data_IF_726097129194
#
_entry.id   IF_726097129194
#
_cell.length_a   1.000
_cell.length_b   1.000
_cell.length_c   1.000
_cell.angle_alpha   90.00
_cell.angle_beta   90.00
_cell.angle_gamma   90.00
#
_symmetry.space_group_name_H-M   'P 1'
#
loop_
_entity.id
_entity.type
_entity.pdbx_description
1 polymer ?
#
# COMPACT_ATOMS: atom_id res chain seq x y z
N UNK A 1 21.20 10.79 -4.71
CA UNK A 1 21.57 9.37 -4.01
C UNK A 1 20.66 9.32 -3.13
N UNK A 2 19.61 8.28 -2.95
CA UNK A 2 19.04 8.27 -2.03
C UNK A 2 19.91 7.33 -0.89
N UNK A 3 19.74 8.53 0.62
CA UNK A 3 21.29 7.56 1.22
C UNK A 3 20.64 6.69 2.08
N UNK A 4 21.16 5.14 2.14
CA UNK A 4 21.19 4.43 2.73
C UNK A 4 20.84 4.08 3.72
N UNK A 5 20.61 4.73 4.76
CA UNK A 5 20.00 5.28 6.14
C UNK A 5 18.63 5.17 5.67
N UNK A 6 18.05 5.69 4.68
CA UNK A 6 16.60 5.78 5.10
C UNK A 6 15.65 4.59 5.35
N UNK A 7 16.03 3.54 4.19
CA UNK A 7 15.21 2.40 3.91
C UNK A 7 15.87 1.75 5.14
N UNK A 8 16.72 1.61 5.48
CA UNK A 8 17.17 0.54 7.01
C UNK A 8 15.99 1.09 7.87
N UNK A 9 15.91 2.32 8.25
CA UNK A 9 15.15 2.65 9.13
C UNK A 9 13.62 2.51 8.87
N UNK A 10 13.05 2.44 7.98
CA UNK A 10 11.60 2.25 7.52
C UNK A 10 11.65 0.39 7.88
N UNK A 11 12.72 -0.12 6.99
CA UNK A 11 12.72 -1.59 7.43
C UNK A 11 12.69 -2.21 8.17
N UNK A 12 13.19 -1.10 9.75
CA UNK A 12 13.23 -1.89 10.87
C UNK A 12 11.65 -1.39 11.46
N UNK A 13 10.86 -0.06 11.42
CA UNK A 13 9.88 -0.20 11.62
C UNK A 13 8.62 -0.72 10.95
N UNK A 14 8.72 -1.08 9.75
CA UNK A 14 7.78 -2.21 8.94
C UNK A 14 8.21 -3.91 10.02
N UNK A 15 9.38 -4.03 10.61
CA UNK A 15 9.24 -4.92 11.00
C UNK A 15 8.95 -4.98 12.53
N UNK A 16 9.00 -3.69 13.12
CA UNK A 16 8.48 -3.82 14.78
C UNK A 16 7.21 -3.94 13.89
N UNK A 17 6.39 -3.12 13.48
CA UNK A 17 4.61 -3.21 13.02
C UNK A 17 3.97 -4.82 12.72
N UNK A 18 5.17 -5.35 12.09
CA UNK A 18 4.64 -6.93 12.13
C UNK A 18 4.85 -7.91 13.33
N UNK A 19 5.69 -7.44 13.81
CA UNK A 19 5.95 -7.99 15.45
C UNK A 19 5.07 -7.51 16.14
N UNK A 20 4.53 -6.47 16.03
CA UNK A 20 3.22 -5.85 16.86
C UNK A 20 1.97 -6.67 17.47
N UNK A 21 1.86 -7.41 16.07
CA UNK A 21 0.44 -8.62 16.04
C UNK A 21 -0.82 -7.16 16.05
N UNK A 22 -0.79 -6.04 15.88
CA UNK A 22 -1.94 -5.56 15.41
C UNK A 22 -1.98 -5.31 13.82
N UNK A 23 -3.54 -5.82 13.29
CA UNK A 23 -3.60 -5.73 12.47
C UNK A 23 -4.18 -4.78 11.61
N UNK A 24 -4.24 -3.18 12.11
CA UNK A 24 -4.06 -2.27 11.54
C UNK A 24 -2.62 -1.55 11.05
N UNK A 25 -1.66 -1.86 11.89
CA UNK A 25 -0.28 -1.84 11.31
C UNK A 25 0.13 -2.53 10.68
N UNK A 26 -0.15 -4.04 10.83
CA UNK A 26 0.48 -4.83 9.68
C UNK A 26 -0.41 -4.54 8.00
N UNK A 27 -1.58 -4.19 7.95
CA UNK A 27 -2.58 -3.65 6.62
C UNK A 27 -1.80 -2.62 6.53
N UNK A 28 -0.70 -1.47 7.00
CA UNK A 28 -0.18 -0.63 6.85
C UNK A 28 0.74 -1.16 5.74
N UNK A 29 1.38 -1.87 6.30
CA UNK A 29 2.89 -2.19 5.97
C UNK A 29 2.27 -3.31 4.55
N UNK A 30 1.53 -4.13 4.37
CA UNK A 30 1.14 -5.07 3.58
C UNK A 30 0.62 -3.96 1.98
N UNK A 31 -0.10 -3.05 2.49
CA UNK A 31 -0.55 -1.74 1.71
C UNK A 31 0.26 -1.07 0.78
N UNK A 32 1.58 -0.74 1.64
CA UNK A 32 2.62 0.42 1.28
C UNK A 32 3.84 -1.07 0.48
N UNK A 33 3.66 -1.82 0.87
CA UNK A 33 4.69 -3.06 0.48
C UNK A 33 4.07 -3.61 -1.00
N UNK A 34 2.74 -3.57 -1.10
CA UNK A 34 1.57 -4.10 -2.27
C UNK A 34 1.84 -3.39 -3.80
N UNK A 35 3.02 -3.85 -4.51
CA UNK A 35 3.25 -2.88 -5.78
C UNK A 35 2.56 -3.93 -6.98
N UNK A 36 1.90 -3.37 -7.85
CA UNK A 36 1.93 -3.56 -8.67
C UNK A 36 2.34 -3.89 -10.32
N UNK A 37 1.93 -4.59 -11.35
CA UNK A 37 3.28 -4.75 -12.40
C UNK A 37 3.65 -3.91 -13.18
N UNK A 38 3.34 -2.88 -13.14
CA UNK A 38 3.77 -1.73 -13.84
C UNK A 38 4.94 -0.65 -13.35
N UNK A 39 5.15 -0.98 -11.72
CA UNK A 39 6.15 -0.35 -10.89
C UNK A 39 7.67 -1.35 -11.10
N UNK A 40 8.87 -1.25 -10.78
CA UNK A 40 9.91 -1.37 -10.72
C UNK A 40 10.14 -2.46 -10.06
N UNK A 41 10.34 -3.79 -9.89
CA UNK A 41 11.14 -4.97 -9.05
C UNK A 41 11.69 -4.67 -7.61
N UNK A 42 10.57 -5.23 -6.62
CA UNK A 42 10.70 -4.49 -5.34
C UNK A 42 12.08 -5.62 -5.06
N UNK A 43 13.13 -4.76 -4.15
CA UNK A 43 14.37 -5.41 -3.36
C UNK A 43 13.96 -6.49 -2.73
N UNK A 44 15.10 -7.67 -2.68
CA UNK A 44 15.09 -8.78 -2.21
C UNK A 44 14.50 -8.55 -0.35
N UNK A 45 14.75 -7.29 0.39
CA UNK A 45 14.21 -6.99 1.72
C UNK A 45 12.71 -6.76 1.62
N UNK A 46 12.29 -5.78 0.86
CA UNK A 46 11.10 -5.54 0.62
C UNK A 46 10.54 -7.06 0.33
N UNK A 47 10.67 -7.77 -0.40
CA UNK A 47 9.68 -9.13 -0.58
C UNK A 47 9.92 -9.86 0.25
N UNK A 48 10.44 -10.02 1.34
CA UNK A 48 10.90 -11.05 2.64
C UNK A 48 9.64 -9.94 3.43
N UNK A 49 9.85 -8.60 3.50
CA UNK A 49 8.57 -8.32 4.50
C UNK A 49 7.16 -8.14 4.15
N UNK A 50 7.36 -8.33 3.19
CA UNK A 50 5.74 -8.64 2.32
C UNK A 50 5.71 -10.04 2.61
N UNK A 51 6.46 -11.00 2.30
CA UNK A 51 5.66 -12.43 1.97
C UNK A 51 5.65 -12.13 3.83
N UNK A 52 6.03 -12.16 4.48
CA UNK A 52 6.17 -12.20 6.40
C UNK A 52 5.06 -11.11 6.77
N UNK A 53 4.40 -10.04 6.21
CA UNK A 53 3.32 -9.26 6.48
C UNK A 53 2.56 -10.05 6.07
N UNK A 54 2.52 -10.28 4.35
CA UNK A 54 0.79 -10.96 4.07
C UNK A 54 1.04 -12.32 5.02
N UNK A 55 1.89 -13.17 5.23
CA UNK A 55 1.68 -14.70 5.92
C UNK A 55 0.73 -14.40 7.04
N UNK A 56 1.08 -12.98 7.90
CA UNK A 56 0.73 -12.72 9.58
C UNK A 56 -0.62 -12.53 9.07
N UNK A 57 -1.03 -11.64 8.09
CA UNK A 57 -2.36 -11.15 8.03
C UNK A 57 -3.36 -12.25 7.73
N UNK A 58 -3.09 -13.12 7.01
CA UNK A 58 -3.64 -14.18 6.14
C UNK A 58 -4.61 -14.89 7.37
N UNK A 59 -3.34 -15.44 7.95
CA UNK A 59 -3.40 -15.98 9.39
C UNK A 59 -4.57 -15.49 10.44
N UNK A 60 -4.35 -13.92 10.95
CA UNK A 60 -5.49 -13.62 11.59
C UNK A 60 -6.52 -13.76 11.01
N UNK A 61 -6.85 -12.98 9.58
CA UNK A 61 -8.17 -13.34 9.03
C UNK A 61 -8.94 -14.81 8.87
N UNK A 62 -8.05 -15.76 8.16
CA UNK A 62 -8.47 -17.20 8.32
C UNK A 62 -8.77 -17.28 10.07
N UNK A 63 -8.37 -17.06 11.02
CA UNK A 63 -8.72 -17.28 12.28
C UNK A 63 -9.91 -16.59 12.43
N UNK A 64 -10.17 -15.21 12.51
CA UNK A 64 -11.45 -14.29 12.50
C UNK A 64 -12.74 -15.50 11.44
N UNK A 65 -12.34 -15.44 10.16
CA UNK A 65 -13.75 -15.68 9.04
C UNK A 65 -13.59 -17.35 9.14
N UNK A 66 -12.98 -18.17 9.94
CA UNK A 66 -12.95 -19.63 10.36
C UNK A 66 -12.82 -20.26 9.01
N UNK A 67 -12.39 -19.29 7.64
CA UNK A 67 -12.09 -20.44 6.48
C UNK A 67 -10.42 -20.87 6.71
N UNK A 68 -10.52 -21.36 5.40
CA UNK A 68 -8.95 -21.57 4.98
C UNK A 68 -7.73 -20.93 4.73
N UNK A 69 -6.87 -21.12 4.63
CA UNK A 69 -6.05 -19.89 4.64
C UNK A 69 -5.66 -19.67 3.18
N UNK A 70 -5.96 -20.33 2.14
CA UNK A 70 -6.49 -19.98 0.58
C UNK A 70 -7.08 -19.26 0.41
N UNK A 71 -8.28 -19.37 0.47
CA UNK A 71 -9.54 -18.47 0.76
C UNK A 71 -9.45 -17.02 1.15
N UNK A 72 -8.83 -16.85 2.16
CA UNK A 72 -8.72 -15.79 3.03
C UNK A 72 -7.34 -14.98 2.27
N UNK A 73 -6.46 -15.77 1.77
CA UNK A 73 -5.50 -15.42 0.51
C UNK A 73 -5.74 -14.39 -0.13
N UNK A 74 -6.82 -15.08 -1.35
CA UNK A 74 -7.90 -14.66 -2.21
C UNK A 74 -8.59 -13.40 -1.83
N UNK A 75 -9.29 -13.31 -0.60
CA UNK A 75 -10.05 -11.97 0.11
C UNK A 75 -8.70 -11.43 0.15
N UNK A 76 -7.92 -11.34 1.03
CA UNK A 76 -7.09 -10.08 1.16
C UNK A 76 -6.13 -8.98 0.16
N UNK A 77 -6.40 -10.45 -1.05
CA UNK A 77 -5.52 -9.88 -2.94
C UNK A 77 -6.87 -9.27 -3.38
N UNK A 78 -7.71 -9.47 -3.59
CA UNK A 78 -8.87 -9.12 -4.08
C UNK A 78 -9.40 -7.59 -3.69
N UNK A 79 -9.23 -7.72 -2.14
CA UNK A 79 -9.66 -6.14 -0.95
C UNK A 79 -8.58 -5.22 -1.61
N UNK A 80 -6.87 -5.91 -1.71
CA UNK A 80 -6.20 -4.93 -2.11
C UNK A 80 -6.02 -4.46 -3.59
N UNK A 81 -6.30 -5.44 -4.66
CA UNK A 81 -6.68 -4.50 -5.85
C UNK A 81 -7.90 -3.94 -6.52
N UNK A 82 -8.89 -3.85 -5.35
CA UNK A 82 -10.10 -3.51 -5.11
C UNK A 82 -9.39 -1.66 -4.84
N UNK A 83 -8.56 -1.99 -3.29
CA UNK A 83 -8.17 -0.69 -2.58
C UNK A 83 -7.63 0.36 -3.51
N UNK A 84 -6.43 -0.33 -4.18
CA UNK A 84 -5.42 0.42 -5.37
C UNK A 84 -6.25 0.71 -6.39
N UNK A 85 -7.85 0.22 -7.18
CA UNK A 85 -7.95 0.93 -8.31
C UNK A 85 -8.62 1.88 -7.74
N UNK A 86 -9.64 2.38 -6.28
CA UNK A 86 -10.32 3.19 -5.45
C UNK A 86 -9.54 4.14 -5.34
N UNK A 87 -7.93 3.80 -5.31
CA UNK A 87 -7.12 4.78 -4.98
C UNK A 87 -6.27 5.30 -6.47
N UNK A 88 -6.25 4.76 -7.29
CA UNK A 88 -5.72 5.20 -8.72
C UNK A 88 -7.12 6.13 -8.99
N UNK A 89 -8.71 5.80 -8.98
CA UNK A 89 -9.43 6.37 -9.46
C UNK A 89 -9.39 8.12 -8.65
N UNK A 90 -9.30 7.80 -7.37
CA UNK A 90 -9.50 8.80 -6.35
C UNK A 90 -7.92 9.80 -6.93
N UNK A 91 -6.55 9.37 -7.21
CA UNK A 91 -5.90 10.23 -7.88
C UNK A 91 -6.28 10.71 -8.87
N UNK A 92 -6.88 10.23 -9.70
CA UNK A 92 -6.78 10.49 -10.78
C UNK A 92 -7.97 11.96 -11.01
N UNK A 93 -9.07 11.70 -9.94
CA UNK A 93 -10.19 12.52 -9.48
C UNK A 93 -9.63 14.22 -8.74
N UNK A 94 -8.41 13.97 -7.93
CA UNK A 94 -7.57 14.93 -7.13
C UNK A 94 -6.51 15.12 -8.41
N UNK A 95 -6.08 14.83 -9.36
CA UNK A 95 -5.03 15.23 -10.19
C UNK A 95 -5.64 16.14 -11.29
N UNK A 96 -7.91 15.96 -11.44
CA UNK A 96 -8.66 16.71 -12.43
C UNK A 96 -8.84 17.99 -11.67
N UNK A 97 -9.13 18.02 -10.69
CA UNK A 97 -9.10 18.98 -9.56
C UNK A 97 -8.43 19.68 -9.59
N UNK A 98 -7.08 19.33 -9.32
CA UNK A 98 -5.98 20.65 -9.08
C UNK A 98 -5.65 20.76 -10.94
N UNK A 99 -5.76 20.47 -11.87
CA UNK A 99 -6.17 21.07 -12.71
C UNK A 99 -7.00 22.16 -13.20
N UNK A 100 -8.83 21.79 -12.81
CA UNK A 100 -9.14 23.15 -13.19
C UNK A 100 -8.86 23.96 -12.16
N UNK A 101 -8.47 23.89 -11.03
CA UNK A 101 -8.22 25.26 -10.24
C UNK A 101 -7.24 25.76 -10.59
N UNK A 102 -6.06 25.36 -11.97
CA UNK A 102 -5.16 26.27 -12.35
C UNK A 102 -5.45 26.44 -13.26
N UNK A 103 -6.55 26.14 -14.39
CA UNK A 103 -7.01 26.96 -15.21
C UNK A 103 -7.86 27.74 -15.28
N UNK A 104 -8.96 28.27 -13.70
CA UNK A 104 -9.36 29.65 -13.56
C UNK A 104 -8.69 31.10 -12.99
N UNK A 105 -7.43 30.37 -12.55
CA UNK A 105 -6.24 31.50 -11.89
C UNK A 105 -5.74 32.15 -13.31
N UNK A 106 -5.53 31.83 -14.39
CA UNK A 106 -5.05 32.47 -15.50
C UNK A 106 -5.84 33.38 -16.02
N UNK A 107 -7.41 33.41 -16.07
CA UNK A 107 -7.87 34.48 -16.77
C UNK A 107 -8.35 35.82 -15.92
N UNK A 108 -7.76 35.73 -14.77
CA UNK A 108 -8.00 37.26 -14.02
C UNK A 108 -6.62 38.23 -14.08
N UNK A 109 -5.46 37.45 -14.75
CA UNK A 109 -4.28 38.01 -14.90
C UNK A 109 -3.94 39.19 -16.01
N UNK A 110 -5.25 39.51 -17.38
CA UNK A 110 -5.31 39.90 -18.10
C UNK A 110 -5.79 41.19 -18.29
N UNK A 111 -6.22 42.02 -17.43
CA UNK A 111 -7.47 42.76 -17.69
C UNK A 111 -6.38 44.07 -16.91
#
# INVERSE_FOLDING_TARGET
RIKRTMWSRRAQEYEAKINSGDLILLSEVVRDLHRGETQPEQSYSERQLYECAIDRMVREVAAINKVDRGVALDEILGTLTRARTRQAAKAAKDAESENDNKEEGKDEAAA
#
